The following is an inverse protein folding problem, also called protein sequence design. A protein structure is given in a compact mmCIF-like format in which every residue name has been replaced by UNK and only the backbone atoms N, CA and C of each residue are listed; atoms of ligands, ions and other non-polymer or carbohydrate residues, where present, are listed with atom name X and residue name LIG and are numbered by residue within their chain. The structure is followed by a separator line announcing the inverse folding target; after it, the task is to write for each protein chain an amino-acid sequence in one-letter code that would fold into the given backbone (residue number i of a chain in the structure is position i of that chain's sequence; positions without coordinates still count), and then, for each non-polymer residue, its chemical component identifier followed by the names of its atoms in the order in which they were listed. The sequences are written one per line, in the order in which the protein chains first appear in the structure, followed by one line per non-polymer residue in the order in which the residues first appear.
data_IF_815947388135
#
_entry.id   IF_815947388135
#
_cell.length_a   1.000
_cell.length_b   1.000
_cell.length_c   1.000
_cell.angle_alpha   90.00
_cell.angle_beta   90.00
_cell.angle_gamma   90.00
#
_symmetry.space_group_name_H-M   'P 1'
#
loop_
_entity.id
_entity.type
_entity.pdbx_description
1 polymer ?
#
# COMPACT_ATOMS: atom_id res chain seq x y z
N UNK A 1 2.30 -10.47 9.44
CA UNK A 1 2.15 -9.09 9.10
C UNK A 1 3.08 -8.79 7.78
N UNK A 2 2.58 -8.14 6.70
CA UNK A 2 3.05 -7.42 5.49
C UNK A 2 3.47 -6.02 5.78
N UNK A 3 4.58 -5.73 4.96
CA UNK A 3 4.87 -4.74 5.20
C UNK A 3 5.06 -3.71 3.75
N UNK A 4 3.98 -2.43 3.95
CA UNK A 4 3.98 -1.93 2.27
C UNK A 4 5.27 -1.43 1.72
N UNK A 5 5.61 -2.06 0.38
CA UNK A 5 6.81 -1.06 -0.04
C UNK A 5 6.96 0.62 -0.22
N UNK A 6 5.33 1.03 -0.24
CA UNK A 6 5.56 2.50 -0.94
C UNK A 6 5.34 3.51 0.42
N UNK A 7 4.72 2.59 1.66
CA UNK A 7 4.83 3.83 2.78
C UNK A 7 5.86 2.85 4.36
N UNK A 8 5.79 2.06 3.93
CA UNK A 8 6.94 1.38 4.79
C UNK A 8 5.71 0.80 6.15
N UNK A 9 4.76 1.12 6.51
CA UNK A 9 3.36 0.66 7.49
C UNK A 9 3.47 -0.48 7.37
N UNK A 10 2.95 -1.28 8.59
CA UNK A 10 2.37 -2.46 8.94
C UNK A 10 1.42 -2.32 8.01
N UNK A 11 0.75 -3.62 7.31
CA UNK A 11 -0.43 -3.79 7.01
C UNK A 11 -1.64 -4.22 8.34
N UNK A 12 -2.23 -3.38 8.20
CA UNK A 12 -3.29 -3.44 9.11
C UNK A 12 -4.43 -4.80 8.44
N UNK A 13 -4.89 -5.67 9.07
CA UNK A 13 -5.89 -6.39 8.77
C UNK A 13 -6.72 -6.35 8.45
N UNK A 14 -7.56 -6.75 7.21
CA UNK A 14 -9.06 -6.16 7.06
C UNK A 14 -9.70 -7.34 6.38
N UNK A 15 -11.21 -7.05 6.97
CA UNK A 15 -11.89 -8.36 6.74
C UNK A 15 -11.99 -9.05 4.83
N UNK A 16 -12.28 -7.73 4.33
CA UNK A 16 -12.26 -7.92 2.74
C UNK A 16 -11.29 -8.61 2.47
N UNK A 17 -10.18 -8.87 3.01
CA UNK A 17 -8.87 -9.23 2.24
C UNK A 17 -8.56 -10.58 2.46
N UNK A 18 -9.52 -11.12 3.10
CA UNK A 18 -9.42 -13.06 3.77
C UNK A 18 -9.24 -13.81 2.18
N UNK A 19 -9.98 -13.61 0.93
CA UNK A 19 -9.67 -14.58 -0.17
C UNK A 19 -8.21 -13.69 -1.17
N UNK A 20 -7.92 -13.12 -0.70
CA UNK A 20 -7.23 -12.46 -2.00
C UNK A 20 -6.19 -11.99 -0.94
N UNK A 21 -5.83 -12.34 0.47
CA UNK A 21 -4.74 -11.74 1.05
C UNK A 21 -3.27 -12.11 0.70
N UNK A 22 -3.13 -13.36 0.19
CA UNK A 22 -1.68 -13.46 -0.89
C UNK A 22 -1.59 -12.48 -1.98
N UNK A 23 -2.62 -11.99 -2.73
CA UNK A 23 -2.26 -11.30 -3.92
C UNK A 23 -2.37 -9.40 -3.43
N UNK A 24 -2.31 -9.37 -2.13
CA UNK A 24 -2.93 -7.67 -1.80
C UNK A 24 -1.02 -7.69 -1.39
N UNK A 25 -0.55 -6.70 -2.39
CA UNK A 25 0.87 -6.04 -2.31
C UNK A 25 1.11 -4.75 -1.78
N UNK A 26 -0.04 -3.82 -1.62
CA UNK A 26 0.05 -2.89 -1.29
C UNK A 26 -1.06 -2.60 0.05
N UNK A 27 -0.65 -1.69 1.28
CA UNK A 27 -1.51 -1.67 2.39
C UNK A 27 -2.81 -0.79 2.23
N UNK A 28 -3.33 -0.19 0.90
CA UNK A 28 -4.35 1.26 0.34
C UNK A 28 -4.03 0.69 -1.44
N UNK A 29 -5.02 1.57 -2.07
CA UNK A 29 -4.99 1.98 -3.40
C UNK A 29 -4.49 3.17 -3.42
N UNK A 30 -4.27 4.44 -2.57
CA UNK A 30 -3.10 5.27 -2.20
C UNK A 30 -2.02 4.76 -2.93
N UNK A 31 -1.51 3.48 -2.17
CA UNK A 31 -0.17 3.02 -2.19
C UNK A 31 -0.12 2.53 -3.59
N UNK A 32 -0.99 1.96 -3.84
CA UNK A 32 -1.06 1.07 -5.36
C UNK A 32 -0.66 2.54 -6.61
N UNK A 33 -1.37 3.35 -6.42
CA UNK A 33 -1.31 4.47 -7.38
C UNK A 33 -0.22 5.37 -6.99
N UNK A 34 0.30 5.60 -6.12
CA UNK A 34 1.90 6.19 -6.03
C UNK A 34 3.04 5.33 -6.22
N UNK A 35 2.76 3.92 -6.53
CA UNK A 35 4.19 3.02 -7.13
C UNK A 35 4.39 4.15 -8.65
N UNK A 36 3.02 4.31 -8.89
CA UNK A 36 3.24 4.79 -10.57
C UNK A 36 3.67 6.56 -10.82
N UNK A 37 3.79 7.26 -9.47
CA UNK A 37 4.36 8.65 -9.68
C UNK A 37 5.50 8.70 -8.62
N UNK A 38 6.74 8.42 -9.13
CA UNK A 38 8.04 9.34 -8.45
C UNK A 38 7.89 10.60 -8.50
N UNK A 39 7.18 11.22 -7.66
CA UNK A 39 7.70 12.08 -6.79
C UNK A 39 7.87 13.16 -7.93
N UNK A 40 5.78 14.14 -7.45
CA UNK A 40 6.07 15.94 -7.87
C UNK A 40 5.88 16.20 -6.54
N UNK A 41 7.45 16.06 -5.58
CA UNK A 41 7.27 16.77 -4.67
C UNK A 41 6.87 18.44 -4.47
N UNK A 42 5.21 18.34 -3.77
CA UNK A 42 4.70 19.72 -3.36
C UNK A 42 5.33 19.88 -1.74
N UNK A 43 6.16 20.28 -1.80
CA UNK A 43 6.85 21.27 -0.28
C UNK A 43 7.83 21.34 0.22
N UNK A 44 9.00 22.63 -0.42
CA UNK A 44 9.27 23.67 0.38
C UNK A 44 9.25 24.64 -0.45
#
# INVERSE_FOLDING_TARGET
MKTCPVCGRPFQWRKKWKDVWDQVRYCSERCRRQKKSPITDRGV
#
